data_IF_573169735998
#
_entry.id   IF_573169735998
#
_cell.length_a   1.000
_cell.length_b   1.000
_cell.length_c   1.000
_cell.angle_alpha   90.00
_cell.angle_beta   90.00
_cell.angle_gamma   90.00
#
_symmetry.space_group_name_H-M   'P 1'
#
loop_
_entity.id
_entity.type
_entity.pdbx_description
1 polymer ?
#
# COMPACT_ATOMS: atom_id res chain seq x y z
N UNK A 1 87.40 28.47 18.76
CA UNK A 1 86.92 29.21 16.97
C UNK A 1 85.72 28.00 16.63
N UNK A 2 84.43 28.89 15.99
CA UNK A 2 83.93 27.99 14.85
C UNK A 2 84.10 26.79 14.11
N UNK A 3 82.87 26.02 14.19
CA UNK A 3 81.87 25.99 13.66
C UNK A 3 80.54 25.11 13.79
N UNK A 4 79.38 25.19 14.01
CA UNK A 4 78.40 24.26 13.99
C UNK A 4 77.65 24.65 12.85
N UNK A 5 77.30 24.18 11.79
CA UNK A 5 76.11 24.01 10.59
C UNK A 5 76.15 22.69 10.10
N UNK A 6 75.10 22.24 9.75
CA UNK A 6 74.22 21.07 8.56
C UNK A 6 73.74 19.79 9.53
N UNK A 7 72.71 20.38 10.07
CA UNK A 7 71.41 19.05 10.31
C UNK A 7 70.29 19.67 10.47
N UNK A 8 70.14 20.84 10.41
CA UNK A 8 68.57 21.29 10.23
C UNK A 8 67.92 21.36 9.51
N UNK A 9 67.85 20.89 8.11
CA UNK A 9 67.08 20.97 7.27
C UNK A 9 66.69 19.69 6.68
N UNK A 10 66.79 19.04 7.19
CA UNK A 10 66.13 17.33 6.62
C UNK A 10 65.59 16.85 7.65
N UNK A 11 64.91 17.18 8.57
CA UNK A 11 63.84 17.03 9.61
C UNK A 11 62.63 17.74 9.54
N UNK A 12 62.79 18.75 9.21
CA UNK A 12 61.13 19.78 8.40
C UNK A 12 60.43 19.23 7.85
N UNK A 13 60.69 18.49 6.66
CA UNK A 13 60.50 17.88 5.25
C UNK A 13 59.83 16.97 5.41
N UNK A 14 60.37 16.01 6.42
CA UNK A 14 59.79 14.93 6.88
C UNK A 14 58.25 14.86 8.03
N UNK A 15 58.28 15.82 8.66
CA UNK A 15 57.02 15.95 9.61
C UNK A 15 55.69 16.83 8.84
N UNK A 16 56.26 17.42 7.85
CA UNK A 16 55.29 18.17 6.98
C UNK A 16 54.29 17.24 6.09
N UNK A 17 55.26 15.80 5.99
CA UNK A 17 54.25 15.10 5.16
C UNK A 17 53.55 13.84 5.43
N UNK A 18 53.89 13.58 7.07
CA UNK A 18 53.06 12.64 7.42
C UNK A 18 51.76 13.38 8.13
N UNK A 19 51.60 15.20 7.85
CA UNK A 19 50.26 15.61 8.59
C UNK A 19 49.40 16.01 7.61
N UNK A 20 49.77 15.84 6.05
CA UNK A 20 48.98 15.68 4.95
C UNK A 20 48.64 14.47 4.64
N UNK A 21 49.00 13.20 5.07
CA UNK A 21 47.89 11.59 4.91
C UNK A 21 47.17 11.84 5.72
N UNK A 22 47.41 12.25 7.24
CA UNK A 22 46.58 12.07 8.14
C UNK A 22 44.97 13.19 7.89
N UNK A 23 44.89 14.10 7.56
CA UNK A 23 43.92 14.88 6.48
C UNK A 23 43.02 14.89 5.89
N UNK A 24 43.23 13.46 4.92
CA UNK A 24 42.22 12.84 3.75
C UNK A 24 41.59 11.41 4.67
N UNK A 25 41.65 10.83 5.69
CA UNK A 25 40.56 10.02 5.56
C UNK A 25 39.39 10.16 7.22
N UNK A 26 38.90 11.88 6.88
CA UNK A 26 37.98 12.21 7.79
C UNK A 26 36.38 12.74 6.87
N UNK A 27 36.66 12.09 5.91
CA UNK A 27 35.08 12.05 4.72
C UNK A 27 34.58 10.73 5.37
N UNK A 28 34.28 10.48 6.76
CA UNK A 28 32.97 9.23 6.89
C UNK A 28 31.45 10.32 6.76
N UNK A 29 31.01 10.09 5.29
CA UNK A 29 29.54 10.13 5.62
C UNK A 29 29.38 9.08 6.64
N UNK A 30 28.11 10.44 7.45
CA UNK A 30 27.56 9.68 8.64
C UNK A 30 26.37 9.27 7.97
N UNK A 31 26.50 7.36 7.28
CA UNK A 31 25.29 6.81 6.92
C UNK A 31 24.34 6.69 8.46
N UNK A 32 23.13 7.37 8.62
CA UNK A 32 22.19 7.14 9.12
C UNK A 32 21.86 5.52 9.42
N UNK A 33 23.01 4.15 9.53
CA UNK A 33 22.58 3.61 9.57
C UNK A 33 22.01 3.20 10.79
N UNK A 34 20.77 2.72 10.90
CA UNK A 34 20.01 1.96 12.17
C UNK A 34 20.55 1.15 12.83
N UNK A 35 20.88 1.69 13.92
CA UNK A 35 21.33 0.64 15.43
C UNK A 35 21.01 -0.59 15.10
N UNK A 36 22.18 -1.51 15.03
CA UNK A 36 21.86 -3.12 15.12
C UNK A 36 20.49 -3.58 16.17
N UNK A 37 20.99 -2.87 17.24
CA UNK A 37 19.57 -3.44 18.46
C UNK A 37 18.05 -3.03 17.51
N UNK A 38 18.11 -2.51 17.13
CA UNK A 38 16.42 -2.19 16.42
C UNK A 38 15.78 -3.53 15.43
N UNK A 39 17.04 -4.16 15.30
CA UNK A 39 16.50 -5.45 15.08
C UNK A 39 15.61 -6.34 15.92
N UNK A 40 16.26 -6.65 17.17
CA UNK A 40 15.98 -7.17 18.19
C UNK A 40 14.54 -7.08 18.97
N UNK A 41 13.52 -5.93 18.44
CA UNK A 41 12.47 -5.63 19.42
C UNK A 41 11.66 -6.54 18.51
N UNK A 42 11.02 -7.76 19.03
CA UNK A 42 10.22 -8.39 18.25
C UNK A 42 8.87 -7.97 17.88
N UNK A 43 8.54 -6.76 18.38
CA UNK A 43 6.83 -6.33 18.42
C UNK A 43 6.68 -4.93 17.67
N UNK A 44 7.30 -4.22 17.48
CA UNK A 44 7.89 -2.81 16.44
C UNK A 44 8.40 -2.25 15.13
N UNK A 45 8.38 -3.17 14.25
CA UNK A 45 7.87 -2.41 12.87
C UNK A 45 6.87 -2.02 12.66
N UNK A 46 6.40 -0.98 12.91
CA UNK A 46 5.46 -0.31 12.92
C UNK A 46 5.25 0.12 11.71
N UNK A 47 4.23 0.19 10.90
CA UNK A 47 4.10 0.68 9.59
C UNK A 47 3.59 1.93 9.11
N UNK A 48 4.65 2.83 8.28
CA UNK A 48 4.73 4.09 8.37
C UNK A 48 3.25 4.80 8.06
N UNK A 49 2.69 5.48 8.38
CA UNK A 49 1.27 5.98 7.97
C UNK A 49 1.32 7.42 8.26
N UNK A 50 2.51 8.41 7.29
CA UNK A 50 2.23 9.71 6.96
C UNK A 50 0.90 9.98 5.89
N UNK A 51 0.14 10.98 6.72
CA UNK A 51 -1.23 11.68 6.26
C UNK A 51 -0.25 12.60 4.85
N UNK A 52 0.41 12.50 4.45
CA UNK A 52 1.08 13.52 3.31
C UNK A 52 1.23 12.48 2.25
N UNK A 53 1.68 11.33 2.67
CA UNK A 53 1.97 10.34 1.46
C UNK A 53 1.12 9.35 0.81
N UNK A 54 1.06 9.83 -0.56
CA UNK A 54 0.31 8.61 -1.03
C UNK A 54 0.73 7.20 -1.01
N UNK A 55 0.04 5.98 -0.98
CA UNK A 55 0.40 4.39 -0.39
C UNK A 55 -0.66 4.11 -1.51
N UNK A 56 0.08 4.33 -3.26
CA UNK A 56 -0.02 3.86 -4.42
C UNK A 56 0.02 2.28 -4.68
N UNK A 57 -0.83 1.52 -4.77
CA UNK A 57 -0.07 0.06 -5.61
C UNK A 57 0.67 -0.14 -6.80
N UNK A 58 2.07 -0.52 -6.39
CA UNK A 58 3.11 -0.50 -7.39
C UNK A 58 3.06 -2.62 -6.94
N UNK A 59 4.15 -2.77 -8.61
CA UNK A 59 4.13 -4.08 -9.19
C UNK A 59 5.36 -4.62 -7.73
N UNK A 60 5.96 -3.99 -7.48
CA UNK A 60 6.84 -4.36 -6.65
C UNK A 60 6.10 -4.94 -5.00
N UNK A 61 5.47 -5.11 -4.86
CA UNK A 61 4.59 -5.26 -3.83
C UNK A 61 3.57 -6.83 -4.13
N UNK A 62 3.76 -7.84 -2.38
CA UNK A 62 3.53 -8.58 -2.83
C UNK A 62 2.42 -9.87 -3.78
N UNK A 63 2.78 -10.65 -4.36
CA UNK A 63 2.01 -11.32 -5.41
C UNK A 63 0.33 -11.32 -4.63
N UNK A 64 0.00 -12.08 -3.51
CA UNK A 64 -1.63 -11.78 -2.50
C UNK A 64 -1.17 -10.76 -1.89
N UNK A 65 -2.82 -10.40 -1.46
CA UNK A 65 -3.08 -9.07 -0.99
C UNK A 65 -4.33 -9.36 -0.29
N UNK A 66 -4.77 -8.88 0.52
CA UNK A 66 -6.17 -8.77 0.86
C UNK A 66 -7.39 -7.45 0.44
N UNK A 67 -8.03 -7.46 -0.86
CA UNK A 67 -8.72 -6.46 -1.04
C UNK A 67 -9.87 -6.08 0.30
N UNK A 68 -9.91 -5.27 0.97
CA UNK A 68 -10.69 -4.66 2.02
C UNK A 68 -12.01 -4.19 1.54
N UNK A 69 -11.54 -3.06 0.74
CA UNK A 69 -12.64 -2.33 0.23
C UNK A 69 -12.86 -1.65 -1.38
N UNK A 70 -13.77 -1.26 -1.57
CA UNK A 70 -13.80 -0.56 -3.25
C UNK A 70 -14.91 0.35 -3.09
N UNK A 71 -14.53 1.78 -3.46
CA UNK A 71 -15.23 3.26 -3.90
C UNK A 71 -15.68 3.30 -4.74
N UNK A 72 -16.48 4.17 -5.11
CA UNK A 72 -16.82 4.59 -6.29
C UNK A 72 -17.94 6.12 -6.27
N UNK A 73 -17.47 6.45 -5.14
CA UNK A 73 -18.66 8.07 -4.79
C UNK A 73 -17.26 8.96 -5.44
N UNK A 74 -18.38 10.29 -5.29
CA UNK A 74 -17.37 11.06 -5.87
C UNK A 74 -16.02 11.32 -5.31
N UNK A 75 -15.91 11.08 -3.93
CA UNK A 75 -15.17 11.29 -2.49
C UNK A 75 -14.31 10.26 -2.63
N UNK A 76 -14.16 9.21 -3.75
CA UNK A 76 -14.01 7.50 -3.36
C UNK A 76 -12.62 7.79 -3.09
N UNK A 77 -11.45 8.31 -4.03
CA UNK A 77 -9.96 8.88 -3.49
C UNK A 77 -9.83 9.19 -2.23
N UNK A 78 -10.36 9.97 -1.30
CA UNK A 78 -10.50 10.59 -0.04
C UNK A 78 -11.02 9.48 0.78
N UNK A 79 -11.90 8.82 0.28
CA UNK A 79 -12.66 7.46 1.25
C UNK A 79 -11.37 6.46 1.14
N UNK A 80 -10.54 6.24 0.13
CA UNK A 80 -9.79 4.75 0.41
C UNK A 80 -8.67 5.35 0.93
N UNK A 81 -8.19 6.62 0.61
CA UNK A 81 -6.94 7.12 1.55
C UNK A 81 -7.08 6.96 2.55
N UNK A 82 -8.25 7.91 3.38
CA UNK A 82 -8.53 7.51 4.84
C UNK A 82 -8.76 6.56 5.40
N UNK A 83 -8.95 5.06 4.92
CA UNK A 83 -9.04 3.88 5.25
C UNK A 83 -7.32 3.21 5.12
N UNK A 84 -6.95 3.13 4.00
CA UNK A 84 -5.69 3.55 3.96
C UNK A 84 -4.40 4.09 5.20
N UNK A 85 -4.75 4.77 5.46
CA UNK A 85 -3.94 5.72 6.90
C UNK A 85 -4.49 5.00 7.78
N UNK A 86 -5.72 4.93 7.93
CA UNK A 86 -6.04 3.54 9.69
C UNK A 86 -5.74 2.57 9.15
N UNK A 87 -6.09 1.95 8.35
CA UNK A 87 -5.45 0.56 8.45
C UNK A 87 -3.75 0.36 8.60
N UNK A 88 -2.92 1.35 8.26
CA UNK A 88 -1.44 1.90 8.41
C UNK A 88 -1.29 1.63 9.77
N UNK A 89 -2.22 3.09 10.42
CA UNK A 89 -1.91 3.47 11.92
C UNK A 89 -2.52 2.69 12.91
N UNK A 90 -3.31 2.34 12.69
CA UNK A 90 -4.27 1.49 13.68
C UNK A 90 -4.79 0.31 13.59
N UNK A 91 -4.79 -0.49 12.81
CA UNK A 91 -4.01 -1.98 12.79
C UNK A 91 -2.80 -2.60 12.10
N UNK A 92 -1.70 -1.33 12.06
CA UNK A 92 -0.45 -1.89 11.75
C UNK A 92 -0.39 -2.77 10.91
N UNK A 93 -1.10 -2.74 9.71
CA UNK A 93 -0.94 -3.30 8.57
C UNK A 93 -0.66 -2.69 7.21
N UNK A 94 0.39 -3.44 6.00
CA UNK A 94 0.51 -2.18 5.21
C UNK A 94 -0.48 -2.40 4.48
N UNK A 95 -1.29 -1.21 3.93
CA UNK A 95 -2.40 -0.46 3.09
C UNK A 95 -2.00 -0.04 2.00
N UNK A 96 -2.45 -0.12 0.35
CA UNK A 96 -2.26 0.35 -0.98
C UNK A 96 -3.30 1.07 -0.97
N UNK A 97 -3.26 1.38 -2.06
CA UNK A 97 -4.64 2.40 -2.88
C UNK A 97 -4.52 1.61 -4.40
N UNK A 98 -5.28 1.23 -5.23
CA UNK A 98 -5.08 0.86 -6.63
C UNK A 98 -6.41 1.77 -6.96
N UNK A 99 -6.13 2.21 -8.44
CA UNK A 99 -7.05 3.03 -8.82
C UNK A 99 -7.31 2.79 -10.42
N UNK A 100 -9.12 2.30 -10.67
CA UNK A 100 -9.10 1.41 -11.38
C UNK A 100 -9.87 2.81 -12.36
N UNK A 101 -9.76 2.97 -13.64
CA UNK A 101 -10.61 4.00 -14.47
C UNK A 101 -11.55 2.94 -15.18
N UNK A 102 -12.87 3.49 -15.43
CA UNK A 102 -13.71 2.46 -15.75
C UNK A 102 -14.64 3.49 -16.58
N UNK A 103 -14.19 3.08 -18.24
CA UNK A 103 -14.96 4.10 -19.45
C UNK A 103 -15.89 2.97 -19.75
N UNK A 104 -16.71 3.49 -19.79
CA UNK A 104 -18.02 2.54 -20.57
C UNK A 104 -18.65 3.69 -22.19
N UNK A 105 -17.79 4.61 -22.47
CA UNK A 105 -18.60 5.54 -23.10
C UNK A 105 -18.41 4.77 -24.97
N UNK A 106 -17.02 3.99 -25.19
CA UNK A 106 -16.96 3.69 -25.90
C UNK A 106 -17.67 2.49 -27.13
N UNK A 107 -18.21 2.14 -28.11
CA UNK A 107 -18.86 1.50 -28.60
C UNK A 107 -18.12 -0.11 -28.13
N UNK A 108 -18.75 -1.54 -27.81
CA UNK A 108 -17.93 -2.36 -27.70
C UNK A 108 -18.20 -3.80 -28.72
N UNK A 109 -17.60 -4.46 -29.37
CA UNK A 109 -18.03 -5.45 -30.20
C UNK A 109 -18.77 -6.22 -29.61
N UNK A 110 -19.99 -6.49 -29.46
CA UNK A 110 -20.73 -7.72 -29.38
C UNK A 110 -20.73 -9.16 -30.06
N UNK A 111 -21.21 -9.59 -29.77
CA UNK A 111 -21.53 -11.28 -30.44
C UNK A 111 -22.06 -11.26 -31.35
N UNK A 112 -21.64 -11.60 -32.50
CA UNK A 112 -22.11 -12.18 -33.34
C UNK A 112 -22.02 -10.68 -35.01
N UNK A 113 -22.92 -11.02 -36.21
CA UNK A 113 -22.18 -10.30 -37.23
C UNK A 113 -23.47 -9.34 -37.63
N UNK A 114 -23.40 -8.30 -38.49
CA UNK A 114 -24.41 -7.49 -38.80
C UNK A 114 -24.79 -8.09 -40.13
N UNK A 115 -25.85 -7.45 -40.84
CA UNK A 115 -25.86 -7.61 -42.50
C UNK A 115 -25.21 -7.43 -43.21
N UNK A 116 -23.75 -6.87 -42.98
CA UNK A 116 -22.73 -6.88 -43.60
C UNK A 116 -21.57 -7.86 -43.40
N UNK A 117 -21.65 -8.79 -42.34
CA UNK A 117 -20.93 -9.62 -42.17
C UNK A 117 -19.48 -8.84 -41.17
N UNK A 118 -19.97 -7.59 -40.75
CA UNK A 118 -18.95 -7.16 -39.65
C UNK A 118 -19.41 -7.67 -38.22
N UNK A 119 -18.58 -7.34 -37.49
CA UNK A 119 -18.53 -7.56 -36.04
C UNK A 119 -19.89 -6.34 -35.52
N UNK A 120 -20.99 -7.09 -34.90
CA UNK A 120 -22.03 -6.48 -34.09
C UNK A 120 -21.35 -5.35 -33.61
N UNK A 121 -21.49 -3.86 -33.58
CA UNK A 121 -21.24 -2.92 -32.72
C UNK A 121 -22.56 -2.97 -31.44
N UNK A 122 -21.91 -3.01 -30.14
CA UNK A 122 -22.96 -2.60 -28.96
C UNK A 122 -22.29 -1.28 -28.23
N UNK A 123 -23.47 -0.98 -27.21
CA UNK A 123 -23.16 0.07 -25.84
C UNK A 123 -23.89 -0.15 -25.09
N UNK A 124 -22.53 0.47 -23.95
CA UNK A 124 -23.75 0.24 -22.81
C UNK A 124 -24.88 0.94 -22.21
N UNK A 125 -25.88 0.37 -21.84
CA UNK A 125 -26.83 1.08 -21.30
C UNK A 125 -26.51 2.39 -21.00
N UNK A 126 -25.58 2.34 -19.44
CA UNK A 126 -25.55 3.32 -18.74
C UNK A 126 -23.65 3.50 -19.77
N UNK A 127 -23.16 4.53 -20.38
CA UNK A 127 -22.50 5.28 -21.31
C UNK A 127 -21.89 6.33 -20.06
N UNK A 128 -21.10 5.41 -18.99
CA UNK A 128 -20.43 6.59 -18.13
C UNK A 128 -19.28 6.27 -17.58
N UNK A 129 -18.51 7.24 -17.78
CA UNK A 129 -16.93 7.44 -17.51
C UNK A 129 -16.55 7.75 -15.79
N UNK A 130 -15.88 7.06 -14.98
CA UNK A 130 -15.47 6.55 -13.58
C UNK A 130 -14.34 6.31 -13.06
N UNK A 131 -13.93 6.46 -12.08
CA UNK A 131 -12.71 5.78 -11.45
C UNK A 131 -13.33 4.99 -10.21
N UNK A 132 -12.72 4.05 -9.77
CA UNK A 132 -12.83 3.29 -8.98
C UNK A 132 -11.53 3.20 -8.03
N UNK A 133 -11.67 3.23 -6.43
CA UNK A 133 -10.30 3.03 -5.84
C UNK A 133 -10.70 1.62 -4.88
N UNK A 134 -9.52 0.55 -5.33
CA UNK A 134 -9.47 -0.46 -4.34
C UNK A 134 -8.67 0.07 -3.02
N UNK A 135 -8.60 -0.71 -2.22
CA UNK A 135 -7.97 -0.72 -0.86
C UNK A 135 -7.33 -2.55 -0.63
N UNK A 136 -5.95 -2.55 -0.96
CA UNK A 136 -6.03 -3.81 -0.78
C UNK A 136 -4.82 -4.00 0.69
N UNK A 137 -4.41 -4.71 1.49
CA UNK A 137 -4.00 -4.69 2.76
C UNK A 137 -3.36 -6.33 2.89
N UNK A 138 -1.62 -5.64 2.81
CA UNK A 138 -0.86 -6.88 3.41
C UNK A 138 0.06 -7.26 2.06
N UNK A 139 0.93 -8.06 2.61
CA UNK A 139 1.63 -8.39 0.95
C UNK A 139 1.73 -10.04 1.37
N UNK A 140 1.90 -10.81 0.96
CA UNK A 140 1.96 -12.82 1.34
C UNK A 140 2.54 -12.93 -0.02
N UNK A 141 3.13 -14.39 0.17
CA UNK A 141 3.82 -15.15 -0.50
C UNK A 141 2.77 -16.00 -2.02
N UNK A 142 2.02 -16.51 -0.44
CA UNK A 142 1.28 -17.24 -1.45
C UNK A 142 -0.18 -17.24 -0.53
N UNK A 143 -1.57 -17.53 -0.94
CA UNK A 143 -2.59 -17.49 -0.84
C UNK A 143 -3.47 -18.38 0.69
N UNK A 144 -2.38 -19.22 0.31
CA UNK A 144 -2.33 -19.87 2.18
C UNK A 144 -2.09 -19.47 2.91
N UNK A 145 -1.32 -18.71 3.12
CA UNK A 145 -0.35 -18.29 4.39
C UNK A 145 -1.11 -17.83 5.41
N UNK A 146 -0.57 -18.74 6.41
CA UNK A 146 -1.74 -18.11 7.81
C UNK A 146 -1.42 -17.43 8.42
N UNK A 147 -0.98 -16.14 7.93
CA UNK A 147 -0.36 -14.80 8.54
C UNK A 147 -1.55 -14.31 7.17
N UNK A 148 -1.86 -14.37 6.25
CA UNK A 148 -2.71 -13.94 4.89
C UNK A 148 -4.23 -14.03 6.11
N UNK A 149 -4.63 -15.28 6.46
CA UNK A 149 -5.69 -15.84 6.40
C UNK A 149 -6.04 -15.39 8.41
N UNK A 150 -4.97 -15.13 9.16
CA UNK A 150 -5.40 -14.16 10.64
C UNK A 150 -5.45 -13.04 9.88
N UNK A 151 -4.83 -12.70 9.10
CA UNK A 151 -5.19 -11.19 9.05
C UNK A 151 -6.59 -10.71 8.19
N UNK A 152 -6.77 -11.16 7.35
CA UNK A 152 -8.04 -11.53 6.87
C UNK A 152 -9.20 -11.49 7.73
N UNK A 153 -9.08 -12.38 8.93
CA UNK A 153 -10.42 -12.75 9.66
C UNK A 153 -10.44 -11.41 10.35
N UNK A 154 -9.27 -10.72 10.70
CA UNK A 154 -9.02 -10.04 11.82
C UNK A 154 -9.76 -8.44 10.83
N UNK A 155 -9.42 -7.85 9.84
CA UNK A 155 -9.78 -7.59 8.47
C UNK A 155 -11.36 -7.22 9.20
N UNK A 156 -11.70 -8.52 8.61
CA UNK A 156 -13.84 -9.23 8.35
C UNK A 156 -14.25 -8.85 9.76
N UNK A 157 -13.63 -8.88 11.24
CA UNK A 157 -14.23 -8.59 12.61
C UNK A 157 -13.81 -7.01 12.95
N UNK A 158 -12.86 -6.24 11.67
CA UNK A 158 -12.56 -5.07 12.21
C UNK A 158 -14.06 -3.80 12.03
N UNK A 159 -13.60 -2.80 12.76
CA UNK A 159 -14.92 -1.57 12.93
C UNK A 159 -13.98 -0.36 12.46
N UNK A 160 -13.75 -0.33 11.24
CA UNK A 160 -12.57 1.19 11.09
C UNK A 160 -13.65 2.25 11.27
N UNK A 161 -13.18 3.57 11.78
CA UNK A 161 -13.77 4.55 11.88
C UNK A 161 -14.08 4.85 10.77
N UNK A 162 -13.52 5.01 9.07
CA UNK A 162 -13.63 5.74 7.75
C UNK A 162 -14.90 5.44 7.40
N UNK A 163 -15.42 4.11 8.26
CA UNK A 163 -16.94 3.00 7.49
C UNK A 163 -17.54 3.38 8.54
N UNK A 164 -17.62 4.01 9.48
CA UNK A 164 -18.61 3.88 10.49
C UNK A 164 -19.94 4.32 10.39
N UNK A 165 -21.25 4.24 9.71
CA UNK A 165 -22.01 4.68 9.36
C UNK A 165 -22.56 6.18 10.18
N UNK A 166 -22.44 5.62 11.60
CA UNK A 166 -22.68 7.02 12.60
C UNK A 166 -22.26 8.55 12.56
N UNK A 167 -21.09 8.23 11.90
CA UNK A 167 -19.88 9.77 11.41
C UNK A 167 -20.85 9.88 10.24
N UNK A 168 -22.21 9.97 9.49
CA UNK A 168 -22.32 10.76 8.71
C UNK A 168 -21.58 10.53 7.34
N UNK A 169 -20.47 10.24 6.77
CA UNK A 169 -19.83 10.06 6.10
C UNK A 169 -19.67 9.06 5.41
N UNK A 170 -20.05 8.47 3.99
CA UNK A 170 -19.62 7.76 3.11
C UNK A 170 -20.62 6.69 3.04
N UNK A 171 -20.79 6.41 1.43
CA UNK A 171 -21.89 5.36 1.09
C UNK A 171 -20.73 4.17 -0.21
N UNK A 172 -20.95 2.92 0.73
CA UNK A 172 -20.04 2.24 0.01
C UNK A 172 -21.36 1.40 -0.97
N UNK A 173 -21.83 2.10 -1.68
CA UNK A 173 -23.50 1.85 -1.68
C UNK A 173 -23.60 0.39 -2.97
N UNK A 174 -22.81 -0.09 -3.54
CA UNK A 174 -23.11 -1.39 -4.23
C UNK A 174 -22.67 -2.66 -3.12
N UNK A 175 -21.76 -2.45 -2.32
CA UNK A 175 -21.70 -3.72 -1.47
C UNK A 175 -22.30 -3.74 -0.13
N UNK A 176 -22.83 -3.06 0.45
CA UNK A 176 -23.87 -2.77 1.50
C UNK A 176 -25.01 -3.20 0.40
N UNK A 177 -25.28 -3.37 -0.65
CA UNK A 177 -26.54 -3.94 -0.75
C UNK A 177 -25.98 -5.39 -0.82
N UNK A 178 -24.86 -5.75 -1.41
CA UNK A 178 -24.47 -6.98 -1.19
C UNK A 178 -24.44 -7.56 0.20
N UNK A 179 -24.13 -7.17 0.99
CA UNK A 179 -23.52 -7.19 2.44
C UNK A 179 -25.08 -7.65 2.89
N UNK A 180 -25.58 -6.34 2.96
CA UNK A 180 -27.33 -6.43 3.32
C UNK A 180 -28.60 -7.90 2.86
N UNK A 181 -28.28 -8.18 2.07
CA UNK A 181 -28.86 -9.92 0.99
C UNK A 181 -28.20 -10.30 1.92
N UNK A 182 -27.24 -10.66 2.17
CA UNK A 182 -26.02 -11.59 2.33
C UNK A 182 -26.82 -12.21 3.95
N UNK A 183 -26.60 -10.92 4.66
CA UNK A 183 -27.03 -10.78 5.69
C UNK A 183 -28.43 -11.61 6.14
N UNK A 184 -29.20 -10.99 5.23
CA UNK A 184 -30.77 -10.84 5.36
C UNK A 184 -30.85 -12.53 4.85
N UNK A 185 -30.12 -13.38 4.32
CA UNK A 185 -30.21 -14.30 3.95
C UNK A 185 -29.44 -15.62 4.82
N UNK A 186 -28.55 -15.30 5.51
CA UNK A 186 -27.68 -16.02 6.36
C UNK A 186 -27.86 -16.09 8.27
N UNK A 187 -29.58 -15.30 8.34
CA UNK A 187 -30.03 -15.02 9.80
C UNK A 187 -29.77 -16.32 11.18
N UNK A 188 -28.71 -17.39 10.94
CA UNK A 188 -28.56 -18.20 11.59
C UNK A 188 -27.28 -19.43 11.67
N UNK A 189 -26.31 -17.90 11.57
CA UNK A 189 -24.91 -18.25 11.98
C UNK A 189 -24.15 -17.60 13.00
N UNK A 190 -23.04 -18.18 13.07
CA UNK A 190 -22.12 -17.42 14.13
C UNK A 190 -20.98 -16.41 13.61
N UNK A 191 -21.66 -15.93 12.24
CA UNK A 191 -20.89 -14.52 11.61
C UNK A 191 -21.50 -13.53 11.77
N UNK A 192 -22.49 -13.17 12.68
CA UNK A 192 -22.74 -11.88 13.45
C UNK A 192 -22.02 -10.62 13.90
N UNK A 193 -20.48 -11.90 14.14
CA UNK A 193 -19.70 -10.65 14.57
C UNK A 193 -18.68 -10.15 13.74
N UNK A 194 -18.93 -10.24 12.24
CA UNK A 194 -18.41 -9.64 10.92
C UNK A 194 -18.72 -7.92 10.71
N UNK A 195 -17.52 -6.99 10.65
CA UNK A 195 -18.00 -5.64 10.88
C UNK A 195 -17.92 -5.22 9.61
N UNK A 196 -17.79 -3.65 8.87
CA UNK A 196 -17.96 -3.44 7.75
C UNK A 196 -17.34 -4.08 6.65
N UNK A 197 -15.91 -4.58 7.02
CA UNK A 197 -14.90 -5.22 5.95
C UNK A 197 -15.49 -6.83 6.17
N UNK A 198 -16.88 -7.25 6.73
CA UNK A 198 -16.81 -8.83 6.60
C UNK A 198 -16.95 -9.51 4.90
N UNK A 199 -16.56 -9.10 4.28
CA UNK A 199 -16.72 -9.60 2.87
C UNK A 199 -15.67 -8.90 2.03
N UNK A 200 -14.44 -8.78 2.62
CA UNK A 200 -13.13 -8.47 2.25
C UNK A 200 -12.59 -10.15 1.90
N UNK A 201 -11.37 -10.16 1.06
CA UNK A 201 -11.00 -11.75 0.87
C UNK A 201 -9.91 -11.57 -0.16
N UNK A 202 -9.25 -12.52 0.06
CA UNK A 202 -7.63 -12.48 -0.85
C UNK A 202 -7.78 -12.64 -2.36
N UNK A 203 -6.95 -11.74 -2.86
CA UNK A 203 -6.48 -11.55 -4.42
C UNK A 203 -5.27 -11.55 -4.69
N UNK A 204 -4.88 -11.74 -5.85
CA UNK A 204 -3.89 -11.29 -6.62
C UNK A 204 -3.75 -9.65 -6.64
N UNK A 205 -2.43 -9.35 -6.63
CA UNK A 205 -1.80 -7.82 -7.07
C UNK A 205 -2.26 -7.83 -8.48
N UNK A 206 -3.43 -6.85 -8.68
CA UNK A 206 -4.30 -6.46 -10.12
C UNK A 206 -2.80 -5.93 -11.25
N UNK A 207 -1.62 -5.12 -11.24
CA UNK A 207 -0.80 -4.93 -11.59
C UNK A 207 -0.08 -5.73 -12.04
N UNK A 208 0.03 -7.44 -11.39
CA UNK A 208 0.98 -8.77 -11.72
C UNK A 208 -0.15 -8.82 -13.00
N UNK A 209 0.82 -9.80 -13.85
CA UNK A 209 0.56 -10.63 -15.06
C UNK A 209 -0.45 -12.11 -14.88
#
# INVERSE_FOLDING_TARGET
>A
MRRRRCTFVRQVRFVLLSLVVIGMLTGSAAALAAPPWQSLIPFKRRVEADPNKTYTLTEDHGPWMILAATFTSMQAEKEARDLVLEMRSRYNVPAYMHEQVYDFTEPVEGRGVDRYGRPKKMRYVNATKFSGYAVLVGEYETFDDPQAQKTLDTIKASMPRSLNPETGKWTIQRWKVVQKLRDQMNMNDERDQRGPLGAAFITRNPLLP
#
